data_IF_185066299488
#
_entry.id   IF_185066299488
#
_cell.length_a   1.000
_cell.length_b   1.000
_cell.length_c   1.000
_cell.angle_alpha   90.00
_cell.angle_beta   90.00
_cell.angle_gamma   90.00
#
_symmetry.space_group_name_H-M   'P 1'
#
loop_
_entity.id
_entity.type
_entity.pdbx_description
1 polymer ?
#
# COMPACT_ATOMS: atom_id res chain seq x y z
N UNK A 1 15.67 0.24 8.53
CA UNK A 1 14.28 0.41 7.18
C UNK A 1 13.73 -0.42 6.90
N UNK A 2 12.39 -0.40 6.60
CA UNK A 2 11.25 -1.83 6.53
C UNK A 2 11.82 -2.15 4.79
N UNK A 3 11.69 -3.03 4.43
CA UNK A 3 11.94 -3.69 3.28
C UNK A 3 10.82 -2.62 2.37
N UNK A 4 11.07 -1.83 1.12
CA UNK A 4 9.66 -1.82 0.54
C UNK A 4 9.18 -2.80 -0.51
N UNK A 5 7.98 -3.02 -0.04
CA UNK A 5 7.66 -4.46 -1.19
C UNK A 5 7.76 -4.30 -2.11
N UNK A 6 7.90 -5.29 -3.68
CA UNK A 6 8.04 -4.85 -5.10
C UNK A 6 6.82 -4.79 -6.11
N UNK A 7 6.38 -4.14 -6.24
CA UNK A 7 5.40 -4.48 -7.82
C UNK A 7 5.34 -6.42 -7.67
N UNK A 8 3.64 -6.53 -7.87
CA UNK A 8 3.23 -8.01 -7.70
C UNK A 8 3.55 -8.76 -6.52
N UNK A 9 3.98 -8.10 -5.36
CA UNK A 9 4.47 -8.74 -3.71
C UNK A 9 3.21 -8.49 -2.82
N UNK A 10 2.69 -9.87 -2.48
CA UNK A 10 1.40 -10.26 -2.03
C UNK A 10 1.60 -9.71 -0.74
N UNK A 11 1.12 -8.64 -0.07
CA UNK A 11 1.28 -8.20 1.32
C UNK A 11 -0.43 -7.70 2.23
N UNK A 12 -0.10 -8.13 3.36
CA UNK A 12 -0.91 -7.94 4.13
C UNK A 12 -0.72 -6.50 4.96
N UNK A 13 -2.08 -6.37 5.26
CA UNK A 13 -1.96 -4.49 6.10
C UNK A 13 -3.34 -5.09 7.28
N UNK A 14 -3.23 -4.08 8.67
CA UNK A 14 -4.29 -4.25 9.68
C UNK A 14 -5.05 -2.94 9.75
N UNK A 15 -6.46 -3.20 9.39
CA UNK A 15 -7.55 -2.65 9.61
C UNK A 15 -8.47 -2.40 10.78
N UNK A 16 -9.27 -1.41 10.57
CA UNK A 16 -10.15 -1.69 12.48
C UNK A 16 -11.37 -2.61 12.14
N UNK A 17 -11.30 -3.41 10.93
CA UNK A 17 -12.41 -4.91 10.75
C UNK A 17 -11.56 -6.05 10.44
N UNK A 18 -10.04 -5.63 10.84
CA UNK A 18 -9.22 -6.95 11.13
C UNK A 18 -8.12 -6.80 9.85
N UNK A 19 -7.31 -8.14 9.63
CA UNK A 19 -6.66 -8.11 8.38
C UNK A 19 -7.00 -8.14 7.46
N UNK A 20 -6.20 -7.10 6.27
CA UNK A 20 -6.42 -7.34 4.68
C UNK A 20 -5.55 -7.69 3.84
N UNK A 21 -5.78 -8.48 2.96
CA UNK A 21 -4.59 -8.82 2.23
C UNK A 21 -4.83 -8.43 0.55
N UNK A 22 -3.82 -7.99 0.33
CA UNK A 22 -3.42 -7.29 -1.35
C UNK A 22 -2.34 -7.81 -2.12
N UNK A 23 -2.04 -6.95 -3.14
CA UNK A 23 -0.68 -7.38 -4.02
C UNK A 23 -0.41 -5.65 -4.07
N UNK A 24 1.00 -5.72 -4.22
CA UNK A 24 1.47 -4.26 -4.47
C UNK A 24 1.28 -3.71 -6.05
N UNK A 25 0.33 -3.18 -6.38
CA UNK A 25 1.11 -2.21 -7.66
C UNK A 25 1.97 -1.46 -8.05
N UNK A 26 2.26 -0.03 -7.44
CA UNK A 26 3.05 0.51 -7.40
C UNK A 26 3.83 0.54 -5.82
N UNK A 27 5.09 1.28 -6.01
CA UNK A 27 5.81 2.41 -4.72
C UNK A 27 5.53 4.16 -5.66
N UNK A 28 5.00 4.81 -4.54
CA UNK A 28 4.91 6.25 -5.17
C UNK A 28 5.84 7.07 -4.04
N UNK A 29 6.65 8.19 -4.97
CA UNK A 29 7.20 8.88 -4.36
C UNK A 29 6.60 10.47 -4.19
N UNK A 30 5.31 10.40 -4.56
CA UNK A 30 4.77 11.96 -4.95
C UNK A 30 3.34 11.80 -4.82
N UNK A 31 2.60 12.72 -4.58
CA UNK A 31 1.46 12.97 -4.16
C UNK A 31 0.81 12.10 -5.30
N UNK A 32 -0.28 10.91 -4.62
CA UNK A 32 -1.05 10.31 -5.96
C UNK A 32 -2.50 10.63 -5.64
N UNK A 33 -2.97 10.44 -6.81
CA UNK A 33 -4.43 10.57 -6.26
C UNK A 33 -5.05 8.77 -6.69
N UNK A 34 -5.33 8.07 -5.83
CA UNK A 34 -6.27 7.32 -5.70
C UNK A 34 -7.63 7.51 -5.44
N UNK A 35 -8.60 6.27 -5.52
CA UNK A 35 -10.57 6.88 -5.73
C UNK A 35 -10.64 6.84 -4.56
N UNK A 36 -10.61 8.21 -4.49
CA UNK A 36 -11.37 8.34 -3.19
C UNK A 36 -10.34 8.78 -1.95
N UNK A 37 -9.01 9.00 -2.66
CA UNK A 37 -7.92 9.30 -1.18
C UNK A 37 -7.26 10.30 -2.04
N UNK A 38 -5.99 10.81 -1.62
CA UNK A 38 -4.47 11.49 -2.37
C UNK A 38 -3.85 11.02 -1.29
N UNK A 39 -3.12 9.62 -1.70
CA UNK A 39 -1.48 9.35 -1.27
C UNK A 39 -0.73 10.70 -1.08
N UNK A 40 -0.26 11.23 0.51
CA UNK A 40 0.31 12.06 0.76
C UNK A 40 1.81 11.71 0.28
N UNK A 41 2.43 10.83 -0.49
CA UNK A 41 4.01 10.50 -0.71
C UNK A 41 4.74 11.18 -0.71
N UNK A 42 6.15 11.36 -0.70
CA UNK A 42 7.53 11.89 -1.26
C UNK A 42 8.03 10.95 -1.48
N UNK A 43 9.66 11.96 -1.62
CA UNK A 43 10.94 11.14 -2.19
C UNK A 43 11.47 10.29 -0.70
N UNK A 44 11.36 11.52 0.33
CA UNK A 44 11.32 10.43 1.84
C UNK A 44 10.99 9.92 2.64
N UNK A 45 9.49 9.85 2.41
CA UNK A 45 8.19 9.16 3.03
C UNK A 45 7.48 8.26 1.48
N UNK A 46 8.09 7.60 0.90
CA UNK A 46 6.98 6.65 0.14
C UNK A 46 6.18 5.82 0.49
N UNK A 47 4.90 5.97 -0.32
CA UNK A 47 3.59 4.99 0.14
C UNK A 47 3.73 4.20 -1.16
N UNK A 48 3.14 2.98 -0.86
CA UNK A 48 2.81 1.82 -1.15
C UNK A 48 1.58 1.58 -1.92
N UNK A 49 1.10 1.61 -2.67
CA UNK A 49 -0.15 1.66 -3.67
C UNK A 49 0.09 0.12 -3.50
N UNK A 50 -1.20 -0.57 -3.06
CA UNK A 50 -1.72 -1.88 -3.00
C UNK A 50 -3.06 -2.16 -3.51
N UNK A 51 -3.63 -2.98 -4.29
CA UNK A 51 -4.75 -3.45 -4.61
C UNK A 51 -5.49 -4.57 -3.38
N UNK A 52 -6.70 -4.44 -2.59
CA UNK A 52 -7.22 -5.43 -1.74
C UNK A 52 -7.83 -6.93 -2.80
N UNK A 53 -7.60 -7.87 -2.40
CA UNK A 53 -7.87 -8.98 -3.05
C UNK A 53 -9.23 -9.01 -3.05
N UNK A 54 -9.64 -8.99 -1.96
CA UNK A 54 -11.19 -9.02 -1.40
C UNK A 54 -11.81 -7.95 -2.20
N UNK A 55 -11.71 -6.70 -2.21
CA UNK A 55 -12.32 -5.36 -2.44
C UNK A 55 -12.17 -5.25 -3.58
N UNK A 56 -10.95 -5.69 -4.55
CA UNK A 56 -10.56 -4.98 -5.62
C UNK A 56 -9.89 -3.00 -5.33
N UNK A 57 -10.39 -2.91 -4.47
CA UNK A 57 -9.77 -1.55 -4.10
C UNK A 57 -8.51 -0.95 -4.00
N UNK A 58 -8.22 0.15 -4.08
CA UNK A 58 -7.05 0.49 -4.23
C UNK A 58 -6.33 1.34 -2.47
N UNK A 59 -5.49 1.17 -2.14
CA UNK A 59 -4.89 2.41 -0.91
C UNK A 59 -3.48 2.21 -0.91
N UNK A 60 -3.44 3.00 -0.05
CA UNK A 60 -1.93 3.52 -0.26
C UNK A 60 -1.36 3.56 1.26
N UNK A 61 -0.46 2.89 2.03
CA UNK A 61 0.37 2.60 2.83
C UNK A 61 1.61 2.96 2.91
N UNK A 62 2.29 3.45 4.33
CA UNK A 62 3.72 3.42 4.26
C UNK A 62 4.17 1.59 4.32
N UNK A 63 5.32 1.71 4.12
CA UNK A 63 6.17 0.49 3.91
C UNK A 63 5.82 -0.57 4.83
N UNK A 64 6.39 0.19 6.03
CA UNK A 64 6.38 -0.75 7.63
C UNK A 64 4.86 -0.85 8.11
N UNK A 65 3.92 -0.32 7.46
CA UNK A 65 2.62 -0.68 7.69
C UNK A 65 2.10 -2.21 6.81
N UNK A 66 3.01 -2.57 5.83
CA UNK A 66 2.94 -3.42 5.53
C UNK A 66 3.73 -4.73 6.05
N UNK A 67 3.20 -6.07 5.95
CA UNK A 67 3.46 -7.54 6.34
C UNK A 67 3.46 -8.25 5.01
N UNK A 68 4.53 -9.21 4.73
CA UNK A 68 4.24 -9.68 3.74
C UNK A 68 3.64 -11.13 4.37
N UNK A 69 2.85 -11.15 2.86
CA UNK A 69 1.38 -12.13 3.34
C UNK A 69 1.43 -13.53 2.90
#
# INVERSE_FOLDING_TARGET
>A
MAKIPGKGEKVSWDTSQGKTEGVVEKVVTSATKIKGHTAKATKEEPQVLVKSTKSGKQAAHKPDELKKA
#
